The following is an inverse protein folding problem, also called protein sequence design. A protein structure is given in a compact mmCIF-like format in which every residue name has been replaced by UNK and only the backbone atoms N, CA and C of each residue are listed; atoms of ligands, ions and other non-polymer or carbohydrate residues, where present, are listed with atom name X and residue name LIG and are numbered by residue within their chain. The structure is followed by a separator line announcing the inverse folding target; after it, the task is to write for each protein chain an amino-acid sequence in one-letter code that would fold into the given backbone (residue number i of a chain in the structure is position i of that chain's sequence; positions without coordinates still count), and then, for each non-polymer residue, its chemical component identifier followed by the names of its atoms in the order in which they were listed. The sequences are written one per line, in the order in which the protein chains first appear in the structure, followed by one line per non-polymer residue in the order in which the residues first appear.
data_IF_111829220408
#
_entry.id   IF_111829220408
#
_cell.length_a   1.000
_cell.length_b   1.000
_cell.length_c   1.000
_cell.angle_alpha   90.00
_cell.angle_beta   90.00
_cell.angle_gamma   90.00
#
_symmetry.space_group_name_H-M   'P 1'
#
loop_
_entity.id
_entity.type
_entity.pdbx_description
1 polymer ?
#
# COMPACT_ATOMS: atom_id res chain seq x y z
N UNK A 1 17.42 -12.44 3.50
CA UNK A 1 16.94 -11.57 4.55
C UNK A 1 17.83 -10.28 4.95
N UNK A 2 18.11 -9.08 4.35
CA UNK A 2 18.88 -7.95 5.05
C UNK A 2 18.23 -7.29 6.72
N UNK A 3 19.25 -6.92 7.42
CA UNK A 3 18.23 -6.29 8.58
C UNK A 3 19.08 -4.88 8.29
N UNK A 4 18.31 -3.84 8.67
CA UNK A 4 18.82 -2.29 9.18
C UNK A 4 17.95 -1.81 10.11
N UNK A 5 18.78 -0.97 11.05
CA UNK A 5 18.46 -0.21 12.18
C UNK A 5 17.89 0.70 11.25
N UNK A 6 16.59 0.75 12.82
CA UNK A 6 15.47 2.08 12.41
C UNK A 6 15.32 2.57 13.63
N UNK A 7 15.41 4.08 13.93
CA UNK A 7 15.37 4.71 14.64
C UNK A 7 13.98 5.08 15.59
N UNK A 8 13.91 4.40 16.20
CA UNK A 8 11.77 4.63 16.99
C UNK A 8 12.34 5.62 18.10
N UNK A 9 10.88 5.67 19.21
CA UNK A 9 10.93 6.12 20.40
C UNK A 9 11.49 5.43 20.99
N UNK A 10 12.00 5.54 22.58
CA UNK A 10 12.37 4.63 23.23
C UNK A 10 11.51 4.12 24.04
N UNK A 11 10.33 4.42 24.14
CA UNK A 11 9.14 3.93 24.41
C UNK A 11 8.53 2.66 23.74
N UNK A 12 9.26 2.85 22.41
CA UNK A 12 8.26 1.77 21.34
C UNK A 12 9.42 0.74 21.39
N UNK A 13 10.92 1.10 21.18
CA UNK A 13 11.60 0.48 21.67
C UNK A 13 11.18 -0.70 22.67
N UNK A 14 11.67 -0.32 23.79
CA UNK A 14 11.57 -0.67 25.33
C UNK A 14 10.00 -1.47 25.12
N UNK A 15 8.47 -1.44 24.02
CA UNK A 15 7.33 -2.10 24.24
C UNK A 15 7.58 -3.17 23.08
N UNK A 16 8.51 -3.17 21.81
CA UNK A 16 8.77 -3.82 21.25
C UNK A 16 9.99 -5.13 21.68
N UNK A 17 11.07 -4.93 22.62
CA UNK A 17 11.31 -5.69 22.89
C UNK A 17 10.98 -6.56 24.51
N UNK A 18 9.97 -5.97 24.69
CA UNK A 18 9.49 -6.70 25.83
C UNK A 18 8.24 -7.74 25.64
N UNK A 19 8.12 -7.70 24.26
CA UNK A 19 6.52 -8.02 23.26
C UNK A 19 7.18 -9.74 22.94
N UNK A 20 6.17 -10.30 23.23
CA UNK A 20 6.29 -11.88 23.05
C UNK A 20 6.89 -12.19 21.68
N UNK A 21 7.60 -13.38 21.07
CA UNK A 21 8.20 -13.76 20.12
C UNK A 21 7.23 -13.46 18.71
N UNK A 22 6.13 -14.24 18.63
CA UNK A 22 5.22 -13.75 17.57
C UNK A 22 4.36 -12.76 17.48
N UNK A 23 4.78 -11.96 18.13
CA UNK A 23 4.31 -10.70 18.02
C UNK A 23 5.27 -9.35 17.91
N UNK A 24 6.64 -9.79 17.83
CA UNK A 24 7.56 -9.18 17.66
C UNK A 24 7.79 -9.57 16.07
N UNK A 25 7.58 -10.88 15.17
CA UNK A 25 7.49 -11.27 14.40
C UNK A 25 6.38 -10.69 13.23
N UNK A 26 4.81 -10.57 13.88
CA UNK A 26 3.73 -9.74 13.15
C UNK A 26 4.23 -8.34 12.79
N UNK A 27 5.14 -7.60 14.12
CA UNK A 27 5.27 -6.62 14.05
C UNK A 27 5.87 -6.06 12.30
N UNK A 28 7.36 -7.25 12.81
CA UNK A 28 8.54 -6.67 11.81
C UNK A 28 7.57 -7.28 9.90
N UNK A 29 7.14 -8.24 10.21
CA UNK A 29 6.35 -8.61 9.14
C UNK A 29 5.35 -7.18 8.40
N UNK A 30 4.76 -6.78 9.21
CA UNK A 30 3.90 -5.23 9.19
C UNK A 30 4.99 -4.92 8.76
N UNK A 31 6.25 -3.76 9.55
CA UNK A 31 6.81 -3.15 8.67
C UNK A 31 7.93 -3.20 7.14
N UNK A 32 7.85 -4.34 7.00
CA UNK A 32 8.57 -4.74 5.81
C UNK A 32 7.43 -4.38 4.70
N UNK A 33 5.90 -4.57 5.05
CA UNK A 33 5.00 -4.38 4.12
C UNK A 33 4.98 -2.65 4.12
N UNK A 34 4.92 -1.74 5.13
CA UNK A 34 4.83 -0.40 4.80
C UNK A 34 6.07 -0.04 4.34
N UNK A 35 7.24 -0.39 4.81
CA UNK A 35 8.51 -0.09 3.87
C UNK A 35 8.63 -0.01 2.67
N UNK A 36 8.18 -1.65 2.06
CA UNK A 36 8.17 -1.79 0.27
C UNK A 36 7.23 -1.00 -0.22
N UNK A 37 6.08 -0.09 0.23
CA UNK A 37 4.73 0.86 -0.07
C UNK A 37 6.13 1.72 -0.22
N UNK A 38 6.12 2.50 1.36
CA UNK A 38 6.87 3.77 1.00
C UNK A 38 7.69 3.68 -0.04
N UNK A 39 8.85 3.09 0.02
CA UNK A 39 9.81 2.99 -1.31
C UNK A 39 9.54 2.94 -2.50
N UNK A 40 8.43 2.04 -2.89
CA UNK A 40 7.85 1.69 -3.93
C UNK A 40 6.64 2.73 -4.03
N UNK A 41 6.74 3.54 -4.57
CA UNK A 41 5.35 5.01 -5.09
C UNK A 41 5.10 4.01 -6.23
N UNK A 42 4.20 3.12 -6.17
CA UNK A 42 3.42 2.64 -7.21
C UNK A 42 3.31 3.68 -8.22
N UNK A 43 3.92 3.51 -10.06
CA UNK A 43 4.09 4.89 -10.88
C UNK A 43 2.85 4.89 -11.23
N UNK A 44 2.13 6.32 -11.20
CA UNK A 44 1.07 6.53 -11.71
C UNK A 44 0.49 5.57 -12.82
N UNK A 45 1.05 5.37 -13.39
CA UNK A 45 0.73 4.34 -14.78
C UNK A 45 0.03 3.03 -13.85
N UNK A 46 0.77 2.14 -12.96
CA UNK A 46 0.23 1.18 -12.35
C UNK A 46 -0.71 1.41 -11.70
N UNK A 47 -1.16 2.64 -10.82
CA UNK A 47 -2.40 3.06 -10.23
C UNK A 47 -3.17 3.42 -11.05
N UNK A 48 -3.40 3.48 -12.23
CA UNK A 48 -4.36 4.02 -13.68
C UNK A 48 -4.48 2.59 -14.22
N UNK A 49 -3.24 1.51 -14.43
CA UNK A 49 -4.08 0.24 -14.83
C UNK A 49 -4.98 -0.60 -13.85
N UNK A 50 -4.38 -0.45 -12.25
CA UNK A 50 -5.13 -1.20 -11.43
C UNK A 50 -6.94 -0.89 -11.35
N UNK A 51 -6.86 0.62 -11.40
CA UNK A 51 -8.17 1.61 -11.46
C UNK A 51 -8.91 1.15 -12.97
N UNK A 52 -8.26 1.19 -14.16
CA UNK A 52 -8.83 0.87 -14.85
C UNK A 52 -9.45 -0.68 -14.94
N UNK A 53 -8.92 -1.66 -14.85
CA UNK A 53 -9.56 -3.17 -14.17
C UNK A 53 -10.47 -3.17 -13.07
N UNK A 54 -10.35 -2.49 -12.23
CA UNK A 54 -11.69 -2.03 -11.34
C UNK A 54 -12.76 -1.61 -12.07
N UNK A 55 -12.79 -0.77 -12.80
CA UNK A 55 -13.67 -0.10 -13.58
C UNK A 55 -14.61 -0.73 -14.30
N UNK A 56 -13.55 -1.32 -15.05
CA UNK A 56 -14.08 -2.65 -16.38
C UNK A 56 -14.99 -3.66 -15.36
N UNK A 57 -14.35 -4.58 -14.23
CA UNK A 57 -14.64 -5.26 -14.14
C UNK A 57 -16.23 -4.94 -13.20
N UNK A 58 -16.11 -3.49 -12.97
CA UNK A 58 -18.03 -2.76 -12.13
C UNK A 58 -18.99 -2.28 -12.99
N UNK A 59 -18.49 -2.81 -14.59
CA UNK A 59 -19.64 -2.58 -15.35
C UNK A 59 -19.12 -1.59 -16.11
N UNK A 60 -17.69 -0.96 -16.55
CA UNK A 60 -17.48 0.28 -17.48
C UNK A 60 -17.05 -0.22 -18.51
N UNK A 61 -18.41 0.05 -19.38
CA UNK A 61 -17.85 0.07 -21.24
C UNK A 61 -17.69 1.39 -21.65
N UNK A 62 -16.97 0.65 -22.93
CA UNK A 62 -16.60 2.42 -23.72
C UNK A 62 -17.46 2.89 -24.03
N UNK A 63 -18.84 2.76 -24.12
CA UNK A 63 -20.19 3.99 -24.21
C UNK A 63 -20.47 4.89 -22.63
N UNK A 64 -20.17 3.82 -22.17
CA UNK A 64 -20.35 4.82 -20.24
C UNK A 64 -19.24 5.62 -19.92
N UNK A 65 -18.11 5.53 -20.80
CA UNK A 65 -17.12 5.90 -20.54
C UNK A 65 -17.46 7.44 -21.20
N UNK A 66 -17.52 7.11 -22.29
CA UNK A 66 -17.84 7.72 -23.75
C UNK A 66 -18.89 9.01 -23.26
N UNK A 67 -19.83 8.27 -22.62
CA UNK A 67 -20.79 9.38 -21.71
C UNK A 67 -20.12 10.01 -21.01
N UNK A 68 -19.54 10.03 -19.94
CA UNK A 68 -18.63 10.48 -18.78
C UNK A 68 -17.90 11.80 -19.58
N UNK A 69 -17.00 11.27 -20.02
CA UNK A 69 -16.10 12.17 -21.06
C UNK A 69 -16.79 12.74 -21.94
N UNK A 70 -17.70 13.11 -22.06
CA UNK A 70 -18.58 13.81 -23.70
C UNK A 70 -19.06 14.77 -22.32
N UNK A 71 -19.96 14.08 -21.20
CA UNK A 71 -20.62 15.40 -20.12
C UNK A 71 -20.22 16.50 -19.89
N UNK A 72 -20.50 17.28 -20.90
CA UNK A 72 -20.02 18.93 -20.27
C UNK A 72 -20.62 19.55 -19.66
N UNK A 73 -20.21 19.83 -18.14
CA UNK A 73 -20.20 20.48 -17.36
C UNK A 73 -20.36 22.33 -18.41
#
# INVERSE_FOLDING_TARGET
MSKITIEVDNEIAKAYREAEPEKQQKISMFLNVMLKKAIRPKPLLEVMEEASKQAIANGMTPEILESILNDKD
#
